data_IF_433657985371
#
_entry.id   IF_433657985371
#
_cell.length_a   1.000
_cell.length_b   1.000
_cell.length_c   1.000
_cell.angle_alpha   90.00
_cell.angle_beta   90.00
_cell.angle_gamma   90.00
#
_symmetry.space_group_name_H-M   'P 1'
#
loop_
_entity.id
_entity.type
_entity.pdbx_description
1 polymer ?
#
# COMPACT_ATOMS: atom_id res chain seq x y z
N UNK A 1 -15.63 5.60 23.35
CA UNK A 1 -15.46 7.06 22.84
C UNK A 1 -14.35 7.30 23.64
N UNK A 2 -13.09 7.64 23.62
CA UNK A 2 -11.85 8.53 24.30
C UNK A 2 -10.40 7.06 24.26
N UNK A 3 -9.91 6.60 23.47
CA UNK A 3 -8.30 5.91 23.05
C UNK A 3 -7.81 6.27 22.19
N UNK A 4 -7.55 7.77 21.56
CA UNK A 4 -6.79 8.72 20.76
C UNK A 4 -5.55 9.16 21.82
N UNK A 5 -4.76 8.69 22.58
CA UNK A 5 -3.95 9.30 22.88
C UNK A 5 -2.46 10.15 21.60
N UNK A 6 -2.47 10.92 21.28
CA UNK A 6 -1.56 11.90 20.56
C UNK A 6 -0.48 11.32 20.82
N UNK A 7 -0.14 10.28 20.44
CA UNK A 7 1.17 9.18 20.43
C UNK A 7 1.92 10.01 18.81
N UNK A 8 2.76 11.46 18.97
CA UNK A 8 3.58 12.22 18.09
C UNK A 8 4.52 10.56 17.75
N UNK A 9 4.28 9.91 16.32
CA UNK A 9 5.04 8.43 15.57
C UNK A 9 6.42 9.24 15.58
N UNK A 10 7.21 9.07 16.66
CA UNK A 10 9.16 9.58 16.02
C UNK A 10 9.32 8.58 15.28
N UNK A 11 9.90 9.12 14.19
CA UNK A 11 10.68 7.75 13.37
C UNK A 11 12.43 7.85 14.35
N UNK A 12 11.97 6.67 15.29
CA UNK A 12 13.31 6.08 15.90
C UNK A 12 14.34 5.50 14.50
N UNK A 13 15.68 5.60 14.76
CA UNK A 13 16.43 5.23 13.81
C UNK A 13 15.67 3.75 12.82
N UNK A 14 15.23 3.74 11.71
CA UNK A 14 14.62 3.27 10.21
C UNK A 14 15.96 2.17 10.11
N UNK A 15 15.80 1.13 10.45
CA UNK A 15 17.02 -0.52 10.03
C UNK A 15 17.45 0.38 8.68
N UNK A 16 18.87 0.03 8.76
CA UNK A 16 19.29 0.46 7.56
C UNK A 16 20.17 -0.54 6.73
N UNK A 17 19.28 -1.76 7.12
CA UNK A 17 18.78 -2.82 5.91
C UNK A 17 18.05 -3.70 6.32
N UNK A 18 17.07 -4.29 5.20
CA UNK A 18 16.05 -5.65 5.80
C UNK A 18 16.66 -6.42 6.34
N UNK A 19 15.89 -7.14 7.05
CA UNK A 19 16.53 -8.39 8.28
C UNK A 19 15.04 -9.66 7.80
N UNK A 20 15.58 -10.98 7.85
CA UNK A 20 15.22 -11.70 7.27
C UNK A 20 14.82 -12.54 8.88
N UNK A 21 13.51 -12.23 9.00
CA UNK A 21 13.59 -12.77 10.74
C UNK A 21 12.13 -14.18 10.33
N UNK A 22 11.52 -14.76 11.29
CA UNK A 22 10.29 -15.15 11.75
C UNK A 22 9.14 -14.50 12.43
N UNK A 23 7.77 -14.40 12.12
CA UNK A 23 6.81 -13.54 12.73
C UNK A 23 5.94 -14.66 12.54
N UNK A 24 5.08 -14.24 13.88
CA UNK A 24 3.81 -15.19 14.36
C UNK A 24 2.78 -14.04 14.03
N UNK A 25 2.12 -15.24 13.81
CA UNK A 25 0.55 -14.81 13.24
C UNK A 25 -0.28 -14.47 14.13
N UNK A 26 -0.60 -13.38 14.41
CA UNK A 26 -1.61 -12.83 15.27
C UNK A 26 -3.03 -13.00 15.19
N UNK A 27 -3.26 -13.13 14.18
CA UNK A 27 -5.07 -13.11 13.40
C UNK A 27 -4.52 -13.00 11.82
N UNK A 28 -5.46 -14.39 10.98
CA UNK A 28 -5.52 -14.26 9.98
C UNK A 28 -7.54 -14.07 9.96
N UNK A 29 -7.63 -12.63 9.51
CA UNK A 29 -9.21 -12.63 9.13
C UNK A 29 -9.87 -12.57 7.93
N UNK A 30 -10.25 -13.52 7.45
CA UNK A 30 -11.00 -13.79 5.91
C UNK A 30 -11.94 -12.16 5.67
N UNK A 31 -11.98 -11.38 4.39
CA UNK A 31 -12.50 -10.61 4.01
C UNK A 31 -13.05 -10.77 2.54
N UNK A 32 -14.43 -10.71 2.54
CA UNK A 32 -15.24 -11.94 1.40
C UNK A 32 -14.48 -12.86 0.61
N UNK A 33 -14.11 -13.35 -0.01
CA UNK A 33 -14.00 -14.57 -0.94
C UNK A 33 -12.52 -14.63 -1.42
N UNK A 34 -12.07 -13.40 -1.65
CA UNK A 34 -10.92 -13.05 -2.25
C UNK A 34 -9.77 -12.70 -1.19
N UNK A 35 -9.88 -12.45 -0.26
CA UNK A 35 -9.21 -11.49 0.55
C UNK A 35 -9.31 -12.14 1.97
N UNK A 36 -7.63 -11.95 2.77
CA UNK A 36 -7.45 -11.98 3.78
C UNK A 36 -6.59 -10.93 4.77
N UNK A 37 -6.96 -10.57 5.92
CA UNK A 37 -6.18 -9.47 6.47
C UNK A 37 -5.33 -10.20 7.42
N UNK A 38 -4.16 -10.15 7.47
CA UNK A 38 -3.54 -10.96 8.45
C UNK A 38 -2.84 -9.71 9.33
N UNK A 39 -2.61 -10.06 10.40
CA UNK A 39 -1.79 -9.61 11.28
C UNK A 39 -0.57 -10.60 12.16
N UNK A 40 0.56 -10.07 11.91
CA UNK A 40 1.45 -10.34 12.36
C UNK A 40 2.69 -9.97 13.74
N UNK A 41 3.28 -10.62 14.43
CA UNK A 41 4.07 -9.97 15.17
C UNK A 41 5.31 -10.02 14.42
N UNK A 42 6.11 -9.16 14.45
CA UNK A 42 7.02 -8.84 14.39
C UNK A 42 8.18 -7.98 14.81
N UNK A 43 8.76 -7.98 15.89
CA UNK A 43 9.55 -6.54 16.58
C UNK A 43 10.18 -5.49 16.24
N UNK A 44 11.46 -6.54 15.07
CA UNK A 44 12.33 -5.66 14.45
C UNK A 44 12.10 -4.75 13.32
N UNK A 45 10.82 -5.06 12.47
CA UNK A 45 10.66 -4.90 11.79
C UNK A 45 9.48 -3.66 11.86
N UNK A 46 8.15 -4.31 12.82
CA UNK A 46 7.37 -2.88 13.54
C UNK A 46 8.55 -1.78 14.37
N UNK A 47 9.58 -1.81 14.46
CA UNK A 47 10.27 -0.79 14.76
C UNK A 47 10.41 0.18 13.51
N UNK A 48 10.66 -0.13 12.85
CA UNK A 48 11.64 -0.11 11.55
C UNK A 48 10.83 0.52 10.22
N UNK A 49 10.11 0.28 10.33
CA UNK A 49 8.81 -0.13 9.09
C UNK A 49 8.54 1.31 9.09
N UNK A 50 8.34 2.21 7.78
CA UNK A 50 7.56 3.18 7.50
C UNK A 50 6.69 2.95 6.45
N UNK A 51 5.91 4.33 6.10
CA UNK A 51 4.80 4.32 5.24
C UNK A 51 5.15 4.06 3.83
N UNK A 52 4.37 2.88 3.03
CA UNK A 52 5.22 3.00 1.45
C UNK A 52 6.04 1.85 1.60
N UNK A 53 6.53 0.86 2.34
CA UNK A 53 7.20 -0.16 2.87
C UNK A 53 6.35 -1.27 2.68
N UNK A 54 7.27 -2.06 2.14
CA UNK A 54 6.72 -3.43 2.06
C UNK A 54 7.64 -4.97 2.54
N UNK A 55 6.59 -6.09 2.78
CA UNK A 55 7.80 -7.27 3.09
C UNK A 55 7.39 -8.54 2.03
N UNK A 56 8.78 -8.81 2.00
CA UNK A 56 8.39 -10.01 1.51
C UNK A 56 8.08 -11.76 2.22
N UNK A 57 6.80 -12.31 1.83
CA UNK A 57 6.37 -13.48 3.16
C UNK A 57 6.44 -14.96 2.78
N UNK A 58 7.20 -15.68 3.54
CA UNK A 58 6.81 -17.32 2.91
C UNK A 58 5.96 -18.03 4.01
N UNK A 59 5.34 -18.38 4.17
CA UNK A 59 4.32 -19.35 4.69
C UNK A 59 4.53 -20.81 4.50
N UNK A 60 5.42 -21.36 3.92
CA UNK A 60 5.82 -22.78 3.61
C UNK A 60 7.25 -23.01 3.29
N UNK A 61 7.43 -24.71 3.72
CA UNK A 61 8.74 -25.38 4.05
C UNK A 61 8.85 -26.02 2.29
N UNK A 62 9.91 -26.24 1.89
CA UNK A 62 10.37 -26.85 0.90
C UNK A 62 10.26 -25.68 -0.53
N UNK A 63 10.29 -26.16 -1.38
CA UNK A 63 10.66 -25.88 -2.98
C UNK A 63 9.80 -25.16 -4.04
N UNK A 64 8.44 -25.48 -3.39
CA UNK A 64 7.11 -25.00 -3.89
C UNK A 64 6.02 -24.62 -3.30
N UNK A 65 5.72 -23.34 -3.28
CA UNK A 65 6.07 -22.25 -4.61
C UNK A 65 7.31 -21.98 -4.07
N UNK A 66 8.04 -21.59 -5.29
CA UNK A 66 9.56 -21.36 -4.85
C UNK A 66 10.16 -19.72 -4.41
N UNK A 67 9.39 -19.00 -4.95
CA UNK A 67 9.32 -17.31 -4.60
C UNK A 67 8.49 -16.94 -3.23
N UNK A 68 8.94 -16.51 -2.44
CA UNK A 68 7.98 -15.79 -1.15
C UNK A 68 7.16 -14.88 -2.12
N UNK A 69 6.35 -13.63 -1.44
CA UNK A 69 5.26 -13.12 -1.70
C UNK A 69 5.75 -11.35 -1.20
N UNK A 70 5.05 -10.32 -2.20
CA UNK A 70 5.56 -9.12 -1.72
C UNK A 70 4.18 -8.98 -1.08
N UNK A 71 3.97 -8.09 -0.16
CA UNK A 71 3.01 -7.79 0.40
C UNK A 71 3.00 -5.79 0.74
N UNK A 72 2.36 -4.69 0.84
CA UNK A 72 2.42 -3.93 1.55
C UNK A 72 2.26 -4.01 2.80
N UNK A 73 3.32 -3.44 3.77
CA UNK A 73 3.38 -3.04 4.83
C UNK A 73 1.99 -1.66 5.38
N UNK A 74 0.37 -2.79 5.01
CA UNK A 74 -1.20 -1.73 5.29
C UNK A 74 -0.48 -0.95 6.76
N UNK A 75 -0.21 -1.64 7.58
CA UNK A 75 -0.46 -0.80 9.25
C UNK A 75 0.47 -1.00 9.81
N UNK A 76 1.37 -0.31 10.53
CA UNK A 76 2.67 -0.98 11.68
C UNK A 76 1.83 -0.17 13.06
N UNK A 77 2.67 -1.03 14.22
CA UNK A 77 2.36 -0.45 15.66
C UNK A 77 3.55 -0.88 16.27
N UNK A 78 4.51 0.50 16.41
CA UNK A 78 5.94 0.22 17.06
C UNK A 78 5.48 -0.70 18.40
N UNK A 79 4.34 -0.36 19.28
CA UNK A 79 3.92 -0.16 20.59
C UNK A 79 3.43 -1.82 20.75
N UNK A 80 2.97 -2.43 20.10
CA UNK A 80 2.42 -3.53 20.03
C UNK A 80 3.08 -4.46 19.41
N UNK A 81 3.87 -4.29 18.72
CA UNK A 81 4.92 -5.14 17.51
C UNK A 81 4.31 -5.56 17.00
N UNK A 82 3.37 -5.07 15.99
CA UNK A 82 2.89 -5.82 15.01
C UNK A 82 2.86 -4.90 13.67
N UNK A 83 2.52 -5.83 12.55
CA UNK A 83 2.83 -5.56 11.00
C UNK A 83 1.10 -6.00 10.66
N UNK A 84 0.10 -5.16 10.29
CA UNK A 84 -0.74 -5.65 9.81
C UNK A 84 -0.81 -5.65 7.84
N UNK A 85 -1.31 -6.64 7.21
CA UNK A 85 -0.80 -6.90 5.73
C UNK A 85 -2.28 -7.10 4.80
N UNK A 86 -2.45 -6.75 4.23
CA UNK A 86 -4.34 -7.20 3.18
C UNK A 86 -3.41 -7.71 1.66
N UNK A 87 -4.13 -9.36 1.82
CA UNK A 87 -3.79 -10.37 0.67
C UNK A 87 -4.66 -10.48 0.05
N UNK A 88 -4.50 -10.63 -1.29
CA UNK A 88 -5.54 -10.82 -2.78
C UNK A 88 -5.06 -12.68 -2.45
N UNK A 89 -6.16 -13.35 -2.39
CA UNK A 89 -6.24 -14.12 -2.50
C UNK A 89 -6.07 -14.91 -3.92
N UNK A 90 -4.97 -15.39 -4.97
CA UNK A 90 -4.83 -15.18 -6.47
C UNK A 90 -3.93 -16.72 -6.54
N UNK A 91 -3.18 -17.48 -5.79
CA UNK A 91 -2.70 -18.39 -6.30
C UNK A 91 -2.20 -19.43 -5.36
N UNK A 92 -1.49 -20.11 -5.14
CA UNK A 92 -1.00 -21.26 -4.30
C UNK A 92 -0.47 -20.23 -3.26
N UNK A 93 0.78 -20.04 -3.20
CA UNK A 93 1.10 -19.11 -2.08
C UNK A 93 -0.01 -18.37 -0.91
N UNK A 94 -0.87 -17.58 -1.70
CA UNK A 94 -1.79 -16.28 -1.47
C UNK A 94 -2.70 -17.78 -0.71
N UNK A 95 -2.73 -19.03 -0.81
CA UNK A 95 -4.00 -19.98 -0.45
C UNK A 95 -3.25 -20.47 1.31
N UNK A 96 -2.08 -20.97 0.79
CA UNK A 96 -1.52 -20.82 1.99
C UNK A 96 -1.31 -20.09 3.05
N UNK A 97 -1.10 -18.62 2.46
CA UNK A 97 -1.43 -18.01 3.89
C UNK A 97 -2.97 -17.62 4.53
N UNK A 98 -3.75 -17.99 3.48
CA UNK A 98 -5.34 -18.11 3.80
C UNK A 98 -5.60 -18.74 5.13
N UNK A 99 -4.78 -20.29 4.47
CA UNK A 99 -4.92 -21.22 5.44
C UNK A 99 -3.92 -21.27 6.79
N UNK A 100 -3.40 -20.23 7.21
CA UNK A 100 -2.48 -19.66 8.63
C UNK A 100 -3.66 -19.94 9.90
N UNK A 101 -3.15 -20.39 10.85
CA UNK A 101 -3.89 -20.31 12.01
C UNK A 101 -2.95 -19.39 13.01
N UNK A 102 -3.25 -17.95 14.15
CA UNK A 102 -2.92 -17.61 15.00
C UNK A 102 -2.07 -18.62 15.69
N UNK A 103 -1.24 -18.29 16.20
CA UNK A 103 0.11 -18.83 16.60
C UNK A 103 1.06 -19.19 15.47
N UNK A 104 1.05 -19.68 14.28
CA UNK A 104 1.56 -20.24 13.32
C UNK A 104 2.93 -19.43 12.88
N UNK A 105 3.98 -19.46 12.35
CA UNK A 105 4.99 -18.99 11.97
C UNK A 105 5.73 -18.92 10.44
N UNK A 106 5.79 -17.95 10.20
CA UNK A 106 6.10 -17.24 8.88
C UNK A 106 7.22 -16.55 8.95
N UNK A 107 7.85 -16.76 7.68
CA UNK A 107 9.44 -16.66 7.21
C UNK A 107 9.20 -15.14 6.50
N UNK A 108 9.66 -13.89 7.10
CA UNK A 108 9.24 -12.46 6.41
C UNK A 108 10.97 -11.86 6.58
N UNK A 109 10.79 -11.30 5.08
CA UNK A 109 12.06 -10.33 4.55
C UNK A 109 11.64 -8.75 4.88
N UNK A 110 12.20 -8.36 5.41
CA UNK A 110 11.70 -6.76 5.58
C UNK A 110 12.58 -5.80 6.69
N UNK A 111 12.06 -4.34 6.94
CA UNK A 111 11.18 -3.90 5.14
C UNK A 111 11.95 -3.50 4.10
N UNK A 112 10.93 -3.57 3.22
CA UNK A 112 11.68 -3.49 2.00
C UNK A 112 11.29 -2.19 1.34
N UNK A 113 12.23 -2.10 0.54
CA UNK A 113 12.14 -0.45 -0.39
C UNK A 113 12.02 0.64 0.32
N UNK A 114 11.73 2.10 -0.09
CA UNK A 114 11.82 3.35 0.42
C UNK A 114 10.48 3.52 0.79
N UNK A 115 11.01 4.09 1.89
CA UNK A 115 9.60 4.73 3.02
C UNK A 115 9.32 6.31 2.57
N UNK A 116 7.62 6.34 2.33
CA UNK A 116 7.67 8.01 2.10
C UNK A 116 8.01 9.12 3.29
N UNK A 117 8.78 9.66 2.82
CA UNK A 117 9.32 10.83 3.61
C UNK A 117 9.27 11.90 3.54
N UNK A 118 8.96 13.00 2.44
CA UNK A 118 8.60 14.01 2.55
C UNK A 118 7.17 14.08 2.53
N UNK A 119 6.60 15.05 3.46
CA UNK A 119 5.19 15.21 3.53
C UNK A 119 5.16 17.11 3.73
N UNK A 120 5.98 17.52 3.16
CA UNK A 120 5.71 18.77 2.65
C UNK A 120 4.61 19.21 2.38
N UNK A 121 3.08 19.03 2.40
CA UNK A 121 1.90 19.20 1.71
C UNK A 121 1.33 19.49 2.88
N UNK A 122 0.14 20.13 2.33
CA UNK A 122 -1.25 20.40 3.34
C UNK A 122 -2.63 19.35 2.85
N UNK A 123 -2.40 18.39 1.67
CA UNK A 123 -3.71 17.58 1.45
C UNK A 123 -3.12 16.92 0.39
N UNK A 124 -3.74 15.48 0.63
CA UNK A 124 -3.37 14.35 -0.10
C UNK A 124 -4.86 13.91 -0.57
N UNK A 125 -4.70 13.40 -1.78
CA UNK A 125 -5.50 12.13 -2.23
C UNK A 125 -5.08 11.03 -2.48
N UNK A 126 -6.07 9.76 -2.43
CA UNK A 126 -5.55 8.16 -2.49
C UNK A 126 -6.74 8.14 -3.61
N UNK A 127 -6.64 6.97 -4.85
CA UNK A 127 -6.70 7.18 -5.52
C UNK A 127 -6.53 5.44 -6.35
N UNK A 128 -7.59 4.50 -5.59
CA UNK A 128 -6.90 3.20 -5.15
C UNK A 128 -7.79 2.22 -5.24
N UNK A 129 -7.58 1.30 -6.30
CA UNK A 129 -8.70 -0.04 -6.26
C UNK A 129 -8.14 -1.19 -5.80
N UNK A 130 -9.27 -2.29 -5.19
CA UNK A 130 -8.77 -3.58 -5.15
C UNK A 130 -8.27 -3.52 -3.83
N UNK A 131 -7.04 -4.72 -3.82
CA UNK A 131 -5.94 -4.70 -2.86
C UNK A 131 -4.78 -3.37 -2.86
N UNK A 132 -4.58 -2.98 -3.77
CA UNK A 132 -4.04 -1.29 -3.89
C UNK A 132 -4.38 -0.21 -2.79
N UNK A 133 -5.65 -0.92 -2.04
CA UNK A 133 -6.05 0.20 -1.32
C UNK A 133 -4.75 0.15 -0.35
N UNK A 134 -4.37 -1.02 0.04
CA UNK A 134 -3.83 -1.64 1.54
C UNK A 134 -2.21 -0.23 1.09
N UNK A 135 -1.55 -0.46 0.23
CA UNK A 135 -0.64 0.32 0.36
C UNK A 135 -0.40 1.60 0.60
N UNK A 136 -1.51 2.45 0.67
CA UNK A 136 -2.09 4.18 1.20
C UNK A 136 -2.63 4.44 2.77
N UNK A 137 -2.78 2.87 3.41
CA UNK A 137 -3.18 2.89 4.80
C UNK A 137 -1.94 3.55 5.56
N UNK A 138 -1.74 3.03 5.54
CA UNK A 138 -0.36 3.39 6.58
C UNK A 138 0.10 5.08 6.54
N UNK A 139 0.09 5.17 4.88
CA UNK A 139 0.58 6.18 4.64
C UNK A 139 -0.80 7.65 4.88
N UNK A 140 -1.84 7.10 4.86
CA UNK A 140 -2.94 7.74 5.62
C UNK A 140 -2.94 8.14 7.27
N UNK A 141 -2.38 7.28 8.09
CA UNK A 141 -2.39 7.37 9.23
C UNK A 141 -1.23 8.25 9.53
N UNK A 142 -0.13 8.53 8.79
CA UNK A 142 1.18 9.44 9.08
C UNK A 142 0.35 10.49 8.61
N UNK A 143 -0.05 10.55 7.34
CA UNK A 143 -0.90 12.04 7.16
C UNK A 143 -1.34 12.80 8.24
N UNK A 144 -2.20 11.68 8.46
CA UNK A 144 -3.58 12.49 9.44
C UNK A 144 -2.66 12.96 10.77
N UNK A 145 -1.84 12.02 11.12
CA UNK A 145 -1.17 12.30 12.47
C UNK A 145 -0.54 13.77 12.97
N UNK A 146 0.34 13.69 11.03
CA UNK A 146 1.08 15.29 11.08
C UNK A 146 0.15 16.57 10.47
N UNK A 147 -1.06 16.39 10.46
CA UNK A 147 -2.06 17.30 9.96
C UNK A 147 -2.75 17.33 8.87
N UNK A 148 -2.29 16.67 7.76
CA UNK A 148 -2.15 16.52 6.58
C UNK A 148 -4.05 16.19 5.98
N UNK A 149 -4.23 16.82 5.26
CA UNK A 149 -5.92 16.47 5.18
C UNK A 149 -5.79 15.39 4.06
N UNK A 150 -6.45 14.17 4.22
CA UNK A 150 -7.18 13.10 3.63
C UNK A 150 -8.31 12.68 2.73
N UNK A 151 -8.03 12.68 1.49
CA UNK A 151 -9.49 12.20 0.76
C UNK A 151 -9.16 11.27 0.14
N UNK A 152 -9.67 10.01 0.61
CA UNK A 152 -9.67 8.23 -0.09
C UNK A 152 -10.87 8.46 -1.38
N UNK A 153 -10.47 8.13 -2.70
CA UNK A 153 -11.47 7.39 -3.20
C UNK A 153 -10.74 5.86 -3.37
N UNK A 154 -11.80 5.08 -2.84
CA UNK A 154 -12.46 3.86 -3.46
C UNK A 154 -12.95 3.07 -4.09
N UNK A 155 -11.99 2.26 -4.85
CA UNK A 155 -12.84 2.01 -6.21
C UNK A 155 -12.92 0.48 -6.78
N UNK A 156 -14.11 -0.33 -7.04
CA UNK A 156 -13.82 -1.87 -7.26
C UNK A 156 -14.82 -2.18 -8.40
N UNK A 157 -15.43 -3.55 -8.96
CA UNK A 157 -16.04 -3.86 -9.58
C UNK A 157 -17.69 -3.32 -9.38
N UNK A 158 -17.64 -3.93 -8.30
CA UNK A 158 -18.90 -4.23 -7.21
C UNK A 158 -18.95 -3.49 -6.06
N UNK A 159 -19.87 -3.53 -5.44
CA UNK A 159 -19.65 -3.18 -3.68
C UNK A 159 -19.31 -3.91 -3.09
N UNK A 160 -19.40 -5.57 -3.58
CA UNK A 160 -18.75 -6.75 -2.70
C UNK A 160 -17.57 -6.91 -2.51
N UNK A 161 -16.44 -5.91 -3.42
CA UNK A 161 -15.50 -5.84 -3.67
C UNK A 161 -14.31 -4.76 -3.55
N UNK A 162 -15.67 -3.45 -2.35
CA UNK A 162 -15.18 -2.57 -2.21
C UNK A 162 -14.24 -3.62 -0.90
N UNK A 163 -12.92 -2.82 -0.92
CA UNK A 163 -12.08 -3.41 0.54
C UNK A 163 -10.99 -2.38 1.02
N UNK A 164 -10.89 -2.61 2.41
CA UNK A 164 -9.76 -1.08 3.37
C UNK A 164 -11.05 -0.22 3.52
N UNK A 165 -12.01 -0.56 3.07
CA UNK A 165 -13.07 0.95 3.93
C UNK A 165 -12.76 1.05 5.25
N UNK A 166 -12.80 0.02 6.14
CA UNK A 166 -12.61 0.28 7.69
C UNK A 166 -11.40 0.95 7.82
N UNK A 167 -10.47 0.99 7.32
CA UNK A 167 -9.10 1.08 7.55
C UNK A 167 -8.80 2.64 6.66
N UNK A 168 -9.40 3.24 5.69
CA UNK A 168 -9.26 4.57 4.96
C UNK A 168 -10.75 5.61 5.31
N UNK A 169 -11.70 5.34 6.01
CA UNK A 169 -12.92 5.86 6.36
C UNK A 169 -12.62 6.91 7.71
N UNK A 170 -12.42 5.98 8.52
CA UNK A 170 -11.18 7.00 9.83
C UNK A 170 -10.61 7.95 9.48
N UNK A 171 -9.45 8.40 8.52
CA UNK A 171 -8.67 8.37 8.52
C UNK A 171 -8.74 10.01 7.22
N UNK A 172 -9.81 9.72 6.67
CA UNK A 172 -10.11 10.39 5.51
C UNK A 172 -11.33 11.63 5.88
N UNK A 173 -11.05 12.83 5.69
CA UNK A 173 -11.84 13.62 5.84
C UNK A 173 -13.34 13.64 4.82
N UNK A 174 -13.02 12.82 3.54
CA UNK A 174 -13.86 12.25 2.82
C UNK A 174 -13.36 11.66 2.21
N UNK A 175 -14.59 10.39 2.06
CA UNK A 175 -14.14 9.16 1.55
C UNK A 175 -15.39 9.32 0.30
N UNK A 176 -15.09 9.12 -0.62
CA UNK A 176 -15.81 8.27 -2.29
C UNK A 176 -15.48 7.15 -2.47
N UNK A 177 -17.03 6.65 -3.10
CA UNK A 177 -16.55 5.35 -3.71
C UNK A 177 -17.39 5.64 -5.03
N UNK A 178 -16.57 4.39 -5.83
CA UNK A 178 -16.82 4.58 -7.30
C UNK A 178 -16.87 2.84 -7.44
N UNK A 179 -17.86 2.28 -8.25
CA UNK A 179 -18.26 1.08 -8.51
C UNK A 179 -18.43 0.68 -10.15
N UNK A 180 -17.56 -0.14 -10.51
CA UNK A 180 -18.45 -0.18 -12.37
C UNK A 180 -19.73 -0.19 -12.43
N UNK A 181 -20.12 -1.00 -12.19
CA UNK A 181 -21.41 -1.54 -11.61
C UNK A 181 -22.63 -0.60 -11.38
N UNK A 182 -21.99 0.61 -10.16
CA UNK A 182 -22.62 1.53 -9.94
C UNK A 182 -23.79 0.22 -8.56
N UNK A 183 -23.57 -0.37 -8.05
CA UNK A 183 -24.01 -0.79 -6.76
C UNK A 183 -23.58 -0.48 -5.46
N UNK A 184 -22.47 0.34 -5.55
CA UNK A 184 -21.83 1.28 -4.71
C UNK A 184 -21.89 2.40 -4.90
N UNK A 185 -21.49 3.87 -4.12
CA UNK A 185 -21.48 5.40 -4.85
C UNK A 185 -21.82 5.75 -6.35
N UNK A 186 -20.23 6.21 -6.98
CA UNK A 186 -20.63 6.71 -8.29
C UNK A 186 -20.17 5.51 -9.11
N UNK A 187 -21.61 4.98 -9.96
CA UNK A 187 -21.41 4.46 -10.97
C UNK A 187 -20.31 4.78 -12.25
N UNK A 188 -19.12 3.85 -12.52
CA UNK A 188 -18.64 4.41 -13.57
C UNK A 188 -16.71 4.71 -12.83
N UNK A 189 -16.22 5.45 -13.31
CA UNK A 189 -14.43 5.39 -13.17
C UNK A 189 -14.16 6.56 -12.26
N UNK A 190 -13.37 5.69 -11.01
CA UNK A 190 -13.21 6.54 -10.03
C UNK A 190 -12.36 7.72 -10.29
N UNK A 191 -11.80 7.93 -11.42
CA UNK A 191 -10.92 9.34 -11.94
C UNK A 191 -12.20 10.16 -12.16
N UNK A 192 -13.30 9.97 -12.32
CA UNK A 192 -14.05 11.26 -12.35
C UNK A 192 -14.52 11.91 -11.15
N UNK A 193 -14.14 11.36 -10.02
CA UNK A 193 -14.72 11.73 -9.04
C UNK A 193 -13.41 12.28 -8.25
N UNK A 194 -11.96 11.94 -8.71
CA UNK A 194 -10.90 12.81 -8.68
C UNK A 194 -10.78 14.19 -9.43
N UNK A 195 -11.12 14.27 -10.72
CA UNK A 195 -11.29 15.59 -11.55
C UNK A 195 -12.45 16.15 -10.50
N UNK A 196 -13.30 16.14 -10.16
CA UNK A 196 -14.64 16.64 -9.55
C UNK A 196 -14.11 17.01 -8.03
N UNK A 197 -13.18 16.48 -8.06
CA UNK A 197 -12.53 16.51 -6.64
C UNK A 197 -11.98 17.88 -6.73
N UNK A 198 -10.85 17.91 -7.86
CA UNK A 198 -9.91 19.04 -8.11
C UNK A 198 -10.71 20.32 -8.42
N UNK A 199 -11.45 19.97 -9.10
CA UNK A 199 -12.08 21.17 -9.38
C UNK A 199 -12.88 21.46 -8.13
N UNK A 200 -13.14 21.15 -7.26
CA UNK A 200 -13.69 21.90 -5.87
C UNK A 200 -13.17 22.13 -5.06
N UNK A 201 -11.83 22.12 -5.27
CA UNK A 201 -10.37 22.24 -4.36
C UNK A 201 -9.16 21.63 -4.67
N UNK A 202 -7.88 22.64 -4.27
CA UNK A 202 -6.70 21.87 -4.96
C UNK A 202 -6.19 20.89 -3.65
N UNK A 203 -5.38 19.96 -4.27
CA UNK A 203 -4.68 18.97 -3.70
C UNK A 203 -3.17 18.75 -3.86
N UNK A 204 -2.60 18.73 -3.17
CA UNK A 204 -0.97 19.22 -3.51
C UNK A 204 -0.69 17.58 -4.37
N UNK A 205 -1.23 16.33 -3.80
CA UNK A 205 -0.34 15.64 -3.73
C UNK A 205 -1.72 14.06 -4.17
N UNK A 206 -1.62 13.23 -5.15
CA UNK A 206 -2.76 12.21 -5.64
C UNK A 206 -1.21 11.03 -5.68
N UNK A 207 -1.81 10.32 -4.62
CA UNK A 207 -1.37 8.71 -5.02
C UNK A 207 -2.32 8.08 -5.45
N UNK A 208 -1.76 6.93 -6.11
CA UNK A 208 -2.59 6.00 -6.92
C UNK A 208 -1.77 4.33 -6.90
N UNK A 209 -2.76 3.22 -6.38
CA UNK A 209 -2.58 2.54 -6.85
C UNK A 209 -3.41 1.35 -7.09
N UNK A 210 -3.06 0.09 -7.58
CA UNK A 210 -4.18 -0.91 -7.92
C UNK A 210 -5.00 -0.51 -9.54
N UNK A 211 -4.34 -0.25 -10.16
CA UNK A 211 -5.35 0.52 -11.55
C UNK A 211 -3.75 0.88 -12.33
N UNK A 212 -3.35 0.55 -13.60
CA UNK A 212 -2.85 1.19 -14.51
C UNK A 212 -3.75 2.59 -15.19
N UNK A 213 -5.02 2.21 -16.06
CA UNK A 213 -5.66 3.42 -15.78
C UNK A 213 -5.66 4.30 -14.83
N UNK A 214 -5.57 4.27 -13.44
CA UNK A 214 -5.74 4.96 -12.62
C UNK A 214 -4.54 5.80 -13.09
N UNK A 215 -2.71 5.36 -13.01
CA UNK A 215 -1.92 5.90 -13.05
C UNK A 215 -1.73 6.76 -14.23
N UNK A 216 -1.91 6.52 -15.06
CA UNK A 216 -2.49 7.08 -16.83
C UNK A 216 -2.96 8.74 -16.53
N UNK A 217 -4.28 8.45 -15.85
CA UNK A 217 -4.87 9.90 -15.48
C UNK A 217 -4.02 10.61 -14.36
N UNK A 218 -3.44 9.95 -13.32
CA UNK A 218 -2.85 10.66 -12.58
C UNK A 218 -1.81 11.36 -12.95
N UNK A 219 -0.95 10.74 -14.46
CA UNK A 219 0.20 10.98 -14.85
C UNK A 219 0.05 12.13 -15.38
N UNK A 220 -1.51 12.19 -16.40
CA UNK A 220 -1.75 13.24 -16.90
C UNK A 220 -2.08 14.69 -15.98
N UNK A 221 -2.54 14.55 -14.86
CA UNK A 221 -2.93 15.90 -14.23
C UNK A 221 -1.72 16.31 -13.29
N UNK A 222 -0.51 15.64 -13.25
CA UNK A 222 1.11 15.82 -12.77
C UNK A 222 1.31 16.80 -14.33
N UNK A 223 1.16 16.25 -15.54
CA UNK A 223 1.90 17.24 -16.19
C UNK A 223 1.36 18.39 -16.79
N UNK A 224 -0.04 18.14 -16.34
CA UNK A 224 -0.98 19.64 -15.93
C UNK A 224 -0.98 20.29 -15.33
N UNK A 225 -0.06 20.15 -14.07
CA UNK A 225 0.45 20.74 -12.98
C UNK A 225 -0.59 21.05 -11.80
N UNK A 226 -1.71 20.09 -12.30
CA UNK A 226 -2.75 20.27 -11.21
C UNK A 226 -2.94 19.96 -9.85
N UNK A 227 -1.98 18.83 -9.95
CA UNK A 227 -1.82 17.96 -8.40
C UNK A 227 -0.39 17.23 -8.77
N UNK A 228 0.83 17.26 -7.90
CA UNK A 228 2.02 15.85 -7.73
C UNK A 228 1.67 14.60 -7.68
N UNK A 229 1.74 13.62 -8.84
CA UNK A 229 1.71 12.84 -9.13
C UNK A 229 2.37 11.35 -8.43
N UNK A 230 1.93 10.14 -7.67
CA UNK A 230 2.80 9.55 -7.19
C UNK A 230 2.22 8.04 -7.46
N UNK A 231 2.81 7.21 -7.82
CA UNK A 231 2.46 5.54 -8.08
C UNK A 231 2.87 4.57 -7.48
N UNK A 232 2.07 3.71 -6.96
CA UNK A 232 2.97 2.38 -6.25
C UNK A 232 2.68 1.42 -7.22
N UNK A 233 4.06 0.67 -7.18
CA UNK A 233 4.06 -0.25 -8.29
C UNK A 233 4.49 -1.31 -7.64
N UNK A 234 3.50 -2.61 -8.37
CA UNK A 234 3.90 -3.84 -8.06
C UNK A 234 4.69 -4.25 -9.14
N UNK A 235 5.59 -5.56 -8.90
CA UNK A 235 6.90 -6.22 -9.59
C UNK A 235 6.85 -7.71 -9.20
N UNK A 236 7.03 -7.96 -10.50
CA UNK A 236 7.07 -9.68 -10.01
C UNK A 236 8.57 -9.19 -9.42
N UNK A 237 8.84 -10.52 -7.80
CA UNK A 237 9.93 -10.17 -6.83
C UNK A 237 10.46 -11.26 -6.91
N UNK A 238 11.32 -11.46 -6.86
CA UNK A 238 12.05 -12.70 -6.34
C UNK A 238 13.44 -13.21 -5.21
N UNK A 239 14.28 -11.57 -5.16
CA UNK A 239 14.49 -11.65 -4.07
C UNK A 239 14.35 -10.64 -2.88
N UNK A 240 14.01 -9.63 -3.43
CA UNK A 240 13.35 -7.90 -2.79
C UNK A 240 14.50 -7.22 -2.27
N UNK A 241 16.24 -7.47 -2.60
CA UNK A 241 17.12 -6.79 -2.64
C UNK A 241 17.71 -5.77 -3.36
N UNK A 242 17.27 -6.13 -4.99
CA UNK A 242 17.79 -4.80 -5.93
C UNK A 242 18.98 -6.19 -6.59
N UNK A 243 19.39 -7.11 -6.29
CA UNK A 243 20.52 -8.17 -6.90
C UNK A 243 19.31 -8.78 -8.36
N UNK A 244 18.12 -9.56 -8.50
CA UNK A 244 18.18 -10.43 -9.38
C UNK A 244 17.66 -9.80 -10.38
N UNK A 245 17.24 -8.30 -10.40
CA UNK A 245 16.50 -7.28 -11.04
C UNK A 245 14.95 -7.59 -11.81
N UNK A 246 14.42 -8.80 -11.42
CA UNK A 246 12.88 -8.87 -11.87
C UNK A 246 12.02 -7.54 -11.52
N UNK A 247 12.25 -7.14 -11.03
CA UNK A 247 11.18 -6.08 -10.48
C UNK A 247 11.64 -4.44 -11.06
N UNK A 248 12.67 -4.86 -11.96
CA UNK A 248 13.20 -3.85 -12.86
C UNK A 248 11.48 -2.60 -13.61
N UNK A 249 11.68 -1.56 -13.83
CA UNK A 249 10.35 -0.84 -14.68
C UNK A 249 11.31 0.40 -15.26
N UNK A 250 11.12 0.60 -16.58
CA UNK A 250 11.52 1.37 -16.88
C UNK A 250 12.06 2.72 -16.99
N UNK A 251 12.64 3.93 -16.65
CA UNK A 251 12.68 5.29 -16.46
C UNK A 251 12.14 6.12 -17.63
N UNK A 252 11.52 6.66 -17.28
CA UNK A 252 10.80 7.52 -18.49
C UNK A 252 11.66 8.68 -19.14
N UNK A 253 12.51 9.31 -18.33
CA UNK A 253 13.07 10.38 -18.19
C UNK A 253 13.76 10.54 -19.10
N UNK A 254 14.94 9.19 -18.26
CA UNK A 254 16.46 8.84 -18.55
C UNK A 254 16.53 7.25 -19.06
N UNK A 255 17.74 7.29 -19.73
CA UNK A 255 17.80 5.81 -20.06
C UNK A 255 18.35 4.88 -18.33
N UNK A 256 17.31 3.72 -18.53
CA UNK A 256 17.85 3.00 -17.66
C UNK A 256 16.43 2.11 -17.15
N UNK A 257 16.77 1.46 -15.40
CA UNK A 257 15.69 1.60 -15.06
C UNK A 257 15.15 1.71 -13.30
N UNK A 258 14.50 1.92 -12.53
CA UNK A 258 14.24 1.44 -11.10
C UNK A 258 13.93 0.11 -10.56
N UNK A 259 14.25 -0.38 -9.27
CA UNK A 259 14.69 -1.45 -9.33
C UNK A 259 13.23 -1.09 -7.99
N UNK A 260 11.90 -1.84 -8.29
CA UNK A 260 10.49 -1.61 -7.32
C UNK A 260 11.24 -2.10 -6.00
N UNK A 261 11.59 -2.96 -5.48
CA UNK A 261 12.16 -3.71 -4.48
C UNK A 261 13.07 -2.95 -3.63
N UNK A 262 13.98 -1.85 -4.54
CA UNK A 262 15.20 -0.79 -3.87
C UNK A 262 14.86 0.57 -4.06
N UNK A 263 14.64 0.84 -4.76
CA UNK A 263 14.06 2.25 -5.05
C UNK A 263 12.75 2.55 -5.23
N UNK A 264 11.63 1.80 -4.95
CA UNK A 264 10.32 2.15 -4.79
C UNK A 264 10.16 1.58 -3.66
N UNK A 265 8.39 0.94 -3.45
CA UNK A 265 7.54 1.08 -4.40
C UNK A 265 6.64 2.21 -5.02
N UNK A 266 7.12 3.21 -4.18
CA UNK A 266 6.23 4.35 -4.37
C UNK A 266 7.24 5.24 -5.75
N UNK A 267 6.77 5.94 -6.45
CA UNK A 267 8.02 6.79 -7.69
C UNK A 267 6.60 8.19 -8.02
N UNK A 268 7.56 9.08 -7.95
CA UNK A 268 6.90 10.37 -8.63
C UNK A 268 6.61 10.06 -10.39
N UNK A 269 5.41 9.90 -10.30
CA UNK A 269 4.39 9.47 -11.83
C UNK A 269 5.04 9.67 -12.94
N UNK A 270 5.38 11.11 -13.35
CA UNK A 270 6.27 11.39 -14.42
C UNK A 270 7.40 10.87 -14.92
N UNK A 271 8.12 9.93 -13.37
CA UNK A 271 9.87 9.12 -13.52
C UNK A 271 9.63 8.13 -14.56
N UNK A 272 8.27 7.46 -14.19
CA UNK A 272 8.12 5.84 -14.75
C UNK A 272 7.33 5.92 -15.92
N UNK A 273 7.90 4.75 -16.48
CA UNK A 273 7.13 4.51 -17.74
C UNK A 273 5.76 3.66 -17.07
N UNK A 274 4.43 3.57 -17.73
CA UNK A 274 3.29 2.83 -17.00
C UNK A 274 2.58 1.75 -18.09
#
# INVERSE_FOLDING_TARGET
YSLFKHNTISFQAMAEHPVYRSATVMEVKQVGEEYVDLLLREPEIARSAGPGQFLLIRAWSGVDPMLPRPFDIMQCDPAEQTLRLFVKVEGRGTSLLKSLEPGAEVKVTGPLGQPVRDFACSSVAFLVRGAGAAAVVYLGEVCRSRGIEVTSILSASTASRIVCREYLEPLSRELLIATDDGSEGHRGLATELLDRLLERKSIDRVYTCGSRRFARHVQQLDREGRSAGFVFLEGLMACGLGDCHGCAVQKKTESGYFLVCRDGPHFPIGEVEL
#
